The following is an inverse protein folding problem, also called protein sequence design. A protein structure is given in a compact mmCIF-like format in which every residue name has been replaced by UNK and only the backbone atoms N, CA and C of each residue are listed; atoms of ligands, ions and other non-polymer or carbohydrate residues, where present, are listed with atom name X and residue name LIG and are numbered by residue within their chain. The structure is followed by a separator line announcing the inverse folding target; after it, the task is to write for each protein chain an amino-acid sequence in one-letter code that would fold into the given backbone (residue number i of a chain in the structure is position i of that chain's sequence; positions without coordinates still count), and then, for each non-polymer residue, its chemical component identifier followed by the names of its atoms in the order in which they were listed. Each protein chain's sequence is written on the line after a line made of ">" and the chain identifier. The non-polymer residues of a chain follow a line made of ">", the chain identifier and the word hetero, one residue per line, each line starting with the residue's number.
data_IF_443282534993
#
_entry.id   IF_443282534993
#
_cell.length_a   1.000
_cell.length_b   1.000
_cell.length_c   1.000
_cell.angle_alpha   90.00
_cell.angle_beta   90.00
_cell.angle_gamma   90.00
#
_symmetry.space_group_name_H-M   'P 1'
#
loop_
_entity.id
_entity.type
_entity.pdbx_description
1 polymer ?
#
# COMPACT_ATOMS: atom_id res chain seq x y z
N UNK A 1 -17.28 -5.62 17.82
CA UNK A 1 -16.30 -5.62 16.69
C UNK A 1 -17.17 -6.03 15.50
N UNK A 2 -17.63 -5.02 14.43
CA UNK A 2 -18.04 -5.40 13.05
C UNK A 2 -17.78 -6.03 11.94
N UNK A 3 -18.09 -7.24 11.78
CA UNK A 3 -17.48 -7.37 9.88
C UNK A 3 -17.61 -6.64 9.03
N UNK A 4 -16.77 -5.61 8.56
CA UNK A 4 -16.98 -5.31 7.17
C UNK A 4 -16.64 -5.84 5.57
N UNK A 5 -15.74 -6.84 6.36
CA UNK A 5 -15.45 -7.32 4.46
C UNK A 5 -15.40 -9.07 5.43
N UNK A 6 -15.75 -9.88 3.79
CA UNK A 6 -15.12 -11.20 4.51
C UNK A 6 -15.50 -12.03 2.51
N UNK A 7 -14.22 -12.34 2.80
CA UNK A 7 -14.03 -13.22 1.58
C UNK A 7 -14.20 -14.20 1.33
N UNK A 8 -14.44 -14.93 2.05
CA UNK A 8 -15.03 -16.36 2.09
C UNK A 8 -16.38 -16.42 2.07
N UNK A 9 -17.24 -15.62 2.40
CA UNK A 9 -18.67 -15.74 1.66
C UNK A 9 -19.26 -14.51 0.62
N UNK A 10 -18.24 -14.03 -0.36
CA UNK A 10 -17.74 -12.95 -1.41
C UNK A 10 -18.45 -13.58 -2.37
N UNK A 11 -19.40 -13.65 -2.96
CA UNK A 11 -19.88 -14.13 -4.43
C UNK A 11 -18.89 -13.70 -5.69
N UNK A 12 -18.49 -14.39 -6.57
CA UNK A 12 -17.89 -13.83 -7.57
C UNK A 12 -19.13 -12.82 -8.14
N UNK A 13 -18.99 -11.80 -8.55
CA UNK A 13 -20.47 -10.48 -9.13
C UNK A 13 -19.97 -10.46 -10.95
N UNK A 14 -19.01 -11.01 -11.31
CA UNK A 14 -18.04 -10.15 -12.56
C UNK A 14 -18.89 -11.16 -13.80
N UNK A 15 -20.32 -11.69 -13.27
CA UNK A 15 -20.82 -12.74 -14.58
C UNK A 15 -21.11 -11.46 -15.92
N UNK A 16 -21.21 -10.56 -15.23
CA UNK A 16 -21.57 -9.19 -16.06
C UNK A 16 -20.82 -9.40 -17.51
N UNK A 17 -19.39 -9.53 -17.17
CA UNK A 17 -18.51 -9.58 -17.87
C UNK A 17 -18.20 -10.75 -19.00
N UNK A 18 -19.19 -11.83 -18.80
CA UNK A 18 -19.13 -12.71 -19.49
C UNK A 18 -20.21 -12.41 -21.07
N UNK A 19 -20.62 -11.18 -21.05
CA UNK A 19 -21.65 -10.50 -22.23
C UNK A 19 -20.24 -10.60 -23.24
N UNK A 20 -19.03 -10.24 -23.06
CA UNK A 20 -18.10 -9.56 -23.42
C UNK A 20 -17.36 -11.10 -24.49
N UNK A 21 -17.30 -12.04 -24.43
CA UNK A 21 -16.91 -13.09 -24.52
C UNK A 21 -18.15 -13.59 -25.62
N UNK A 22 -19.32 -13.60 -24.48
CA UNK A 22 -20.21 -14.44 -25.28
C UNK A 22 -20.72 -13.40 -27.28
N UNK A 23 -20.54 -12.03 -27.06
CA UNK A 23 -20.84 -10.94 -28.24
C UNK A 23 -19.28 -11.68 -29.23
N UNK A 24 -18.12 -11.88 -28.61
CA UNK A 24 -17.14 -12.12 -29.82
C UNK A 24 -17.50 -13.47 -30.45
N UNK A 25 -17.61 -14.61 -29.63
CA UNK A 25 -18.29 -15.77 -29.79
C UNK A 25 -19.29 -15.80 -31.05
N UNK A 26 -20.80 -14.51 -30.69
CA UNK A 26 -21.59 -14.50 -31.80
C UNK A 26 -20.90 -13.84 -32.78
N UNK A 27 -20.26 -12.76 -32.89
CA UNK A 27 -19.50 -12.09 -34.16
C UNK A 27 -18.92 -13.76 -34.91
N UNK A 28 -18.25 -14.03 -34.10
CA UNK A 28 -16.72 -15.26 -34.68
C UNK A 28 -18.12 -16.25 -35.44
N UNK A 29 -18.68 -16.52 -34.97
CA UNK A 29 -20.13 -17.78 -35.49
C UNK A 29 -20.78 -16.80 -36.81
N UNK A 30 -21.12 -15.45 -36.73
CA UNK A 30 -21.66 -15.00 -37.92
C UNK A 30 -20.47 -14.84 -39.19
N UNK A 31 -19.27 -14.23 -38.66
CA UNK A 31 -18.30 -14.38 -39.63
C UNK A 31 -17.76 -15.38 -40.24
N UNK A 32 -17.81 -16.63 -39.37
CA UNK A 32 -17.64 -18.19 -39.74
C UNK A 32 -18.83 -18.40 -41.37
N UNK A 33 -19.85 -17.97 -40.80
CA UNK A 33 -20.96 -18.15 -41.72
C UNK A 33 -21.14 -16.94 -42.71
N UNK A 34 -20.91 -16.05 -42.96
CA UNK A 34 -21.06 -15.11 -43.86
C UNK A 34 -20.20 -14.22 -44.41
N UNK A 35 -18.72 -14.83 -43.93
CA UNK A 35 -17.21 -14.43 -44.38
C UNK A 35 -16.73 -15.70 -45.51
N UNK A 36 -16.82 -14.78 -46.75
CA UNK A 36 -16.07 -15.98 -48.06
C UNK A 36 -14.65 -15.77 -47.43
N UNK A 37 -14.07 -14.92 -46.62
CA UNK A 37 -11.99 -15.00 -46.40
C UNK A 37 -12.14 -15.72 -45.11
N UNK A 38 -11.53 -16.78 -45.12
CA UNK A 38 -11.05 -17.40 -43.93
C UNK A 38 -10.26 -16.79 -42.95
N UNK A 39 -9.75 -16.25 -42.65
CA UNK A 39 -8.72 -15.62 -41.63
C UNK A 39 -9.57 -14.39 -40.72
N UNK A 40 -10.59 -13.68 -41.36
CA UNK A 40 -11.18 -12.79 -39.71
C UNK A 40 -11.68 -13.63 -39.00
N UNK A 41 -12.47 -14.60 -39.51
CA UNK A 41 -13.55 -15.61 -38.04
C UNK A 41 -12.78 -16.11 -37.67
N UNK A 42 -11.40 -16.68 -37.94
CA UNK A 42 -10.04 -16.85 -36.44
C UNK A 42 -9.34 -15.41 -36.09
N UNK A 43 -9.35 -14.56 -36.33
CA UNK A 43 -9.08 -13.21 -35.60
C UNK A 43 -10.23 -12.91 -35.01
N UNK A 44 -11.54 -12.90 -34.79
CA UNK A 44 -12.57 -12.69 -33.78
C UNK A 44 -12.41 -13.94 -32.99
N UNK A 45 -11.97 -15.67 -33.45
CA UNK A 45 -11.92 -16.13 -32.02
C UNK A 45 -10.99 -15.92 -30.98
N UNK A 46 -9.94 -15.25 -31.54
CA UNK A 46 -8.66 -15.63 -31.20
C UNK A 46 -8.67 -14.27 -30.24
N UNK A 47 -9.57 -13.53 -30.52
CA UNK A 47 -10.14 -11.86 -29.67
C UNK A 47 -11.28 -12.37 -28.63
N UNK A 48 -11.98 -13.02 -29.21
CA UNK A 48 -12.70 -13.54 -28.03
C UNK A 48 -12.57 -14.95 -26.79
N UNK A 49 -11.62 -14.84 -27.27
CA UNK A 49 -10.49 -16.32 -26.54
C UNK A 49 -9.91 -15.08 -25.41
N UNK A 50 -9.37 -14.23 -25.87
CA UNK A 50 -8.42 -13.17 -25.39
C UNK A 50 -9.52 -12.47 -23.93
N UNK A 51 -10.18 -12.12 -24.77
CA UNK A 51 -11.29 -11.15 -23.98
C UNK A 51 -11.64 -12.26 -22.59
N UNK A 52 -12.43 -13.53 -23.36
CA UNK A 52 -12.79 -14.40 -21.93
C UNK A 52 -11.79 -14.89 -21.02
N UNK A 53 -10.52 -14.78 -21.46
CA UNK A 53 -9.36 -15.34 -20.44
C UNK A 53 -8.87 -14.05 -19.64
N UNK A 54 -8.86 -12.61 -20.37
CA UNK A 54 -8.88 -11.28 -19.61
C UNK A 54 -10.05 -10.97 -18.26
N UNK A 55 -10.77 -10.93 -18.90
CA UNK A 55 -12.65 -10.82 -18.10
C UNK A 55 -13.27 -11.31 -17.20
N UNK A 56 -12.92 -12.91 -17.23
CA UNK A 56 -13.59 -13.60 -16.97
C UNK A 56 -12.23 -14.93 -15.89
N UNK A 57 -11.67 -15.63 -16.82
CA UNK A 57 -10.74 -16.83 -16.67
C UNK A 57 -9.64 -16.05 -15.42
N UNK A 58 -9.01 -14.84 -15.10
CA UNK A 58 -8.13 -14.58 -14.13
C UNK A 58 -8.67 -14.13 -13.47
N UNK A 59 -9.76 -13.07 -13.32
CA UNK A 59 -10.73 -12.63 -11.73
C UNK A 59 -10.98 -13.79 -11.64
N UNK A 60 -11.49 -14.69 -12.12
CA UNK A 60 -12.63 -15.77 -11.50
C UNK A 60 -11.01 -16.96 -10.68
N UNK A 61 -10.08 -16.79 -11.60
CA UNK A 61 -9.03 -17.34 -10.98
C UNK A 61 -8.40 -16.93 -9.49
N UNK A 62 -8.36 -15.41 -9.55
CA UNK A 62 -7.56 -14.22 -8.43
C UNK A 62 -8.71 -15.00 -7.47
N UNK A 63 -10.36 -14.71 -7.39
CA UNK A 63 -11.59 -15.03 -6.88
C UNK A 63 -11.26 -16.30 -5.95
N UNK A 64 -11.25 -17.33 -6.69
CA UNK A 64 -11.09 -18.76 -6.36
C UNK A 64 -9.98 -18.99 -5.43
N UNK A 65 -8.63 -18.43 -5.86
CA UNK A 65 -7.50 -18.44 -4.89
C UNK A 65 -7.50 -17.58 -3.61
N UNK A 66 -8.23 -16.34 -3.91
CA UNK A 66 -8.55 -15.85 -2.94
C UNK A 66 -9.42 -16.16 -1.58
N UNK A 67 -10.42 -16.91 -1.75
CA UNK A 67 -11.10 -17.26 -1.29
C UNK A 67 -11.02 -18.63 -0.38
N UNK A 68 -10.04 -19.62 -1.28
CA UNK A 68 -9.89 -20.66 -0.90
C UNK A 68 -8.74 -20.54 0.11
N UNK A 69 -7.68 -19.44 0.01
CA UNK A 69 -7.14 -19.32 0.98
C UNK A 69 -7.78 -18.52 2.25
N UNK A 70 -8.49 -17.66 2.44
CA UNK A 70 -9.40 -17.25 3.57
C UNK A 70 -9.99 -18.25 4.20
N UNK A 71 -10.84 -19.37 3.35
CA UNK A 71 -10.99 -20.68 3.87
C UNK A 71 -10.24 -21.79 4.43
N UNK A 72 -8.97 -22.38 3.85
CA UNK A 72 -8.12 -22.89 4.65
C UNK A 72 -7.16 -22.16 5.90
N UNK A 73 -7.69 -20.76 6.23
CA UNK A 73 -7.10 -20.02 7.31
C UNK A 73 -5.30 -20.15 6.80
N UNK A 74 -4.54 -20.02 5.70
CA UNK A 74 -3.57 -19.71 5.46
C UNK A 74 -3.13 -17.79 5.31
N UNK A 75 -3.62 -17.34 6.26
CA UNK A 75 -3.83 -15.79 6.28
C UNK A 75 -2.78 -15.41 8.15
N UNK A 76 -2.10 -14.61 7.93
CA UNK A 76 -1.68 -13.58 9.36
C UNK A 76 -3.53 -13.04 9.71
N UNK A 77 -3.26 -12.85 10.95
CA UNK A 77 -3.92 -12.41 11.69
C UNK A 77 -3.57 -11.28 12.32
N UNK A 78 -4.09 -9.78 12.28
CA UNK A 78 -3.00 -8.52 12.70
C UNK A 78 -4.60 -7.79 13.97
N UNK A 79 -4.13 -7.57 15.04
CA UNK A 79 -5.31 -6.72 15.58
C UNK A 79 -4.56 -5.54 16.17
N UNK A 80 -5.50 -4.44 16.88
CA UNK A 80 -5.07 -3.39 16.91
C UNK A 80 -5.60 -1.79 16.24
N UNK A 81 -5.25 -0.70 17.10
CA UNK A 81 -6.14 0.75 16.91
C UNK A 81 -5.85 0.60 15.08
N UNK A 82 -6.61 1.25 14.63
CA UNK A 82 -6.15 2.12 13.53
C UNK A 82 -5.35 3.36 13.33
N UNK A 83 -4.35 3.63 12.65
CA UNK A 83 -3.61 4.96 12.68
C UNK A 83 -3.05 5.33 11.18
N UNK A 84 -2.59 6.02 11.15
CA UNK A 84 -2.12 6.70 9.74
C UNK A 84 -3.08 7.03 8.48
N UNK A 85 -4.88 6.79 8.69
CA UNK A 85 -5.57 6.82 7.79
C UNK A 85 -5.70 7.58 7.22
N UNK A 86 -5.42 7.36 5.46
CA UNK A 86 -5.91 8.39 4.47
C UNK A 86 -6.28 7.69 3.12
N UNK A 87 -6.82 8.45 2.66
CA UNK A 87 -7.48 8.16 1.21
C UNK A 87 -7.61 9.57 0.06
N UNK A 88 -5.96 9.65 -0.85
CA UNK A 88 -6.16 10.79 -1.89
C UNK A 88 -6.28 9.81 -3.27
N UNK A 89 -6.48 11.34 -3.91
CA UNK A 89 -6.67 10.61 -5.43
C UNK A 89 -5.56 11.55 -6.54
N UNK A 90 -5.11 10.64 -7.10
CA UNK A 90 -4.14 10.92 -7.92
C UNK A 90 -4.72 11.24 -9.33
N UNK A 91 -3.92 12.67 -10.18
CA UNK A 91 -4.27 12.55 -11.44
C UNK A 91 -2.99 12.15 -12.42
N UNK A 92 -2.98 11.09 -13.19
CA UNK A 92 -1.89 11.20 -13.90
C UNK A 92 -2.36 10.99 -15.74
N UNK A 93 -1.31 11.29 -16.07
CA UNK A 93 -1.24 11.78 -17.37
C UNK A 93 -1.82 10.35 -18.50
N UNK A 94 -2.78 10.45 -18.72
CA UNK A 94 -2.94 9.11 -19.44
C UNK A 94 -3.15 9.44 -21.34
N UNK A 95 -2.46 10.23 -21.77
CA UNK A 95 -1.91 10.66 -22.98
C UNK A 95 -1.19 9.75 -23.50
N UNK A 96 -1.09 9.61 -25.31
CA UNK A 96 -0.48 8.54 -25.80
C UNK A 96 0.72 9.38 -26.64
N UNK A 97 2.07 9.29 -26.16
CA UNK A 97 2.98 10.09 -27.58
C UNK A 97 3.29 9.26 -28.63
N UNK A 98 2.43 8.48 -29.22
CA UNK A 98 2.32 7.68 -30.36
C UNK A 98 2.10 8.64 -31.59
N UNK A 99 2.55 9.38 -32.42
CA UNK A 99 2.56 9.69 -34.24
C UNK A 99 2.45 11.73 -33.94
N UNK A 100 2.98 11.70 -34.72
CA UNK A 100 3.41 13.55 -35.15
C UNK A 100 2.13 14.34 -35.27
N UNK A 101 1.76 14.55 -33.98
CA UNK A 101 0.14 15.57 -33.92
C UNK A 101 -0.24 15.14 -32.52
N UNK A 102 -0.33 15.61 -31.49
CA UNK A 102 -0.85 16.22 -30.51
C UNK A 102 -2.15 15.93 -30.40
N UNK A 103 -2.89 14.65 -30.51
CA UNK A 103 -4.48 14.95 -30.51
C UNK A 103 -5.01 15.08 -29.10
N UNK A 104 -4.85 15.05 -28.39
CA UNK A 104 -5.53 15.28 -27.26
C UNK A 104 -4.70 15.58 -25.73
N UNK A 105 -4.84 16.73 -25.67
CA UNK A 105 -4.27 17.41 -24.61
C UNK A 105 -4.82 17.14 -23.03
N UNK A 106 -6.29 16.11 -22.74
CA UNK A 106 -6.79 16.17 -21.98
C UNK A 106 -7.62 14.81 -21.52
N UNK A 107 -6.37 13.88 -21.28
CA UNK A 107 -6.71 12.71 -20.63
C UNK A 107 -5.73 12.29 -19.33
N UNK A 108 -6.87 12.34 -18.49
CA UNK A 108 -6.29 12.46 -17.11
C UNK A 108 -7.15 10.74 -16.67
N UNK A 109 -5.65 9.95 -16.06
CA UNK A 109 -6.60 9.02 -15.66
C UNK A 109 -6.54 9.33 -13.88
N UNK A 110 -7.53 9.18 -13.38
CA UNK A 110 -7.90 9.98 -11.49
C UNK A 110 -7.99 8.32 -11.29
N UNK A 111 -6.41 7.68 -9.85
CA UNK A 111 -6.43 6.86 -9.16
C UNK A 111 -6.86 7.45 -7.89
N UNK A 112 -7.65 6.51 -7.00
CA UNK A 112 -7.89 6.17 -5.82
C UNK A 112 -7.15 5.29 -4.80
N UNK A 113 -6.41 5.88 -3.87
CA UNK A 113 -5.36 5.52 -3.10
C UNK A 113 -6.01 4.65 -1.69
N UNK A 114 -5.73 3.96 -1.09
CA UNK A 114 -6.15 4.48 1.00
C UNK A 114 -5.10 3.41 1.13
N UNK A 115 -5.01 3.68 2.23
CA UNK A 115 -3.88 3.96 3.45
C UNK A 115 -4.18 3.67 5.01
N UNK A 116 -3.60 2.35 5.91
CA UNK A 116 -3.92 2.84 7.00
C UNK A 116 -3.24 1.43 7.65
N UNK A 117 -2.59 1.76 9.36
CA UNK A 117 -1.78 0.73 9.70
C UNK A 117 -3.05 -0.22 10.65
N UNK A 118 -2.65 -1.22 11.10
CA UNK A 118 -3.74 -1.89 11.99
C UNK A 118 -2.52 -2.38 13.27
N UNK A 119 -2.18 -1.79 14.08
CA UNK A 119 -1.25 -1.72 14.77
C UNK A 119 -0.25 -1.68 14.21
N UNK A 120 0.65 -2.26 14.30
CA UNK A 120 2.33 -2.17 13.07
C UNK A 120 1.94 -2.71 11.96
N UNK A 121 1.24 -3.33 11.29
CA UNK A 121 0.94 -3.86 10.29
C UNK A 121 0.71 -2.85 9.04
N UNK A 122 0.88 -2.49 8.21
CA UNK A 122 0.90 -1.00 7.35
C UNK A 122 -0.07 -2.14 5.62
N UNK A 123 -1.13 -1.48 5.50
CA UNK A 123 -2.09 -2.07 4.48
C UNK A 123 -2.05 -0.43 3.32
N UNK A 124 -1.49 -0.95 2.24
CA UNK A 124 -1.86 0.04 0.90
C UNK A 124 -2.20 -0.36 0.05
N UNK A 125 -3.48 -0.27 -0.67
CA UNK A 125 -4.26 -0.31 -2.02
C UNK A 125 -4.89 1.02 -2.58
N UNK A 126 -5.05 0.37 -3.80
CA UNK A 126 -5.88 0.91 -4.91
C UNK A 126 -7.28 0.30 -5.38
N UNK A 127 -7.97 1.79 -4.29
CA UNK A 127 -9.62 1.59 -4.11
C UNK A 127 -10.23 0.63 -5.91
N UNK A 128 -10.41 -0.34 -5.56
CA UNK A 128 -11.24 -1.62 -6.67
C UNK A 128 -10.09 -1.79 -7.45
N UNK A 129 -9.12 -1.96 -6.78
CA UNK A 129 -7.61 -2.16 -7.81
C UNK A 129 -7.54 -3.70 -8.17
N UNK A 130 -8.19 -4.76 -7.57
CA UNK A 130 -7.73 -5.79 -7.75
C UNK A 130 -9.03 -6.14 -8.78
N UNK A 131 -8.95 -7.31 -9.72
CA UNK A 131 -9.58 -7.55 -10.87
C UNK A 131 -10.67 -8.65 -10.08
N UNK A 132 -10.29 -9.24 -9.03
CA UNK A 132 -11.71 -10.12 -8.61
C UNK A 132 -12.43 -9.69 -7.66
N UNK A 133 -12.39 -8.27 -7.24
CA UNK A 133 -12.98 -7.45 -5.82
C UNK A 133 -12.72 -8.69 -4.67
N UNK A 134 -11.81 -9.74 -4.30
CA UNK A 134 -12.19 -10.93 -3.07
C UNK A 134 -11.85 -10.32 -2.28
N UNK A 135 -10.67 -9.15 -2.23
CA UNK A 135 -10.11 -8.62 -1.21
C UNK A 135 -10.68 -7.01 -1.12
N UNK A 136 -10.71 -6.93 0.57
CA UNK A 136 -10.92 -5.66 0.76
C UNK A 136 -10.41 -4.28 0.05
N UNK A 137 -10.65 -3.52 -0.49
CA UNK A 137 -10.29 -2.54 -1.11
C UNK A 137 -11.10 -1.40 -0.70
N UNK A 138 -11.76 -1.20 -0.02
CA UNK A 138 -12.89 0.11 -0.11
C UNK A 138 -13.53 0.32 -0.50
N UNK A 139 -14.26 -0.27 -1.69
CA UNK A 139 -14.44 -0.11 -3.20
C UNK A 139 -16.20 0.14 -2.94
N UNK A 140 -16.56 0.01 -2.01
CA UNK A 140 -18.19 0.14 -1.59
C UNK A 140 -18.49 1.42 -1.46
N UNK A 141 -20.14 1.79 -2.45
CA UNK A 141 -20.33 3.10 -2.04
C UNK A 141 -21.88 2.90 -1.62
N UNK A 142 -21.86 3.48 -0.10
CA UNK A 142 -20.91 4.37 0.27
C UNK A 142 -19.61 3.70 0.49
N UNK A 143 -18.34 4.25 1.03
CA UNK A 143 -17.07 3.13 1.48
C UNK A 143 -17.36 3.12 2.83
N UNK A 144 -16.80 2.28 3.43
CA UNK A 144 -16.51 1.82 4.53
C UNK A 144 -15.63 2.78 5.09
N UNK A 145 -16.49 3.70 6.25
CA UNK A 145 -15.77 4.77 7.57
C UNK A 145 -15.07 4.41 7.80
N UNK A 146 -13.24 4.28 8.07
CA UNK A 146 -12.31 4.41 8.56
C UNK A 146 -11.81 5.45 9.15
N UNK A 147 -11.44 5.21 10.03
CA UNK A 147 -10.97 6.31 11.38
C UNK A 147 -9.53 6.00 12.28
N UNK A 148 -8.87 6.80 12.19
CA UNK A 148 -7.21 7.10 13.03
C UNK A 148 -8.46 6.80 14.66
N UNK A 149 -7.74 5.62 15.58
CA UNK A 149 -7.82 5.44 16.62
C UNK A 149 -9.21 4.04 16.65
N UNK A 150 -10.04 4.07 15.64
CA UNK A 150 -10.79 2.56 15.73
C UNK A 150 -10.30 1.44 16.02
N UNK A 151 -10.80 0.02 16.54
CA UNK A 151 -9.98 -0.73 16.46
C UNK A 151 -10.29 -1.86 15.24
N UNK A 152 -9.29 -2.04 14.81
CA UNK A 152 -9.53 -3.31 13.88
C UNK A 152 -8.55 -4.94 14.13
N UNK A 153 -9.55 -5.69 13.56
CA UNK A 153 -8.98 -7.38 13.36
C UNK A 153 -9.02 -7.52 11.54
N UNK A 154 -8.05 -7.74 11.29
CA UNK A 154 -8.07 -8.32 9.43
C UNK A 154 -7.10 -9.31 9.75
N UNK A 155 -7.56 -10.35 8.85
CA UNK A 155 -7.21 -11.62 8.13
C UNK A 155 -6.18 -10.90 6.79
N UNK A 156 -5.05 -11.60 6.44
CA UNK A 156 -4.02 -10.61 5.42
C UNK A 156 -3.69 -12.32 4.85
N UNK A 157 -3.35 -12.46 3.76
CA UNK A 157 -1.61 -12.93 3.43
C UNK A 157 -1.07 -12.09 2.38
N UNK A 158 0.07 -12.24 2.52
CA UNK A 158 1.31 -11.75 1.18
C UNK A 158 1.14 -12.16 -0.14
N UNK A 159 0.94 -11.71 -1.17
CA UNK A 159 0.24 -11.85 -2.63
C UNK A 159 1.02 -12.47 -3.86
N UNK A 160 1.46 -13.56 -3.49
CA UNK A 160 2.51 -14.14 -4.72
C UNK A 160 1.79 -13.50 -6.11
N UNK A 161 1.27 -13.20 -6.64
CA UNK A 161 0.66 -13.02 -7.84
C UNK A 161 0.72 -11.21 -8.01
N UNK A 162 0.72 -10.23 -6.82
CA UNK A 162 0.88 -9.18 -6.86
C UNK A 162 2.10 -8.60 -5.77
N UNK A 163 3.60 -9.00 -6.02
CA UNK A 163 5.00 -8.39 -5.76
C UNK A 163 4.50 -8.58 -4.13
N UNK A 164 4.00 -9.70 -3.45
CA UNK A 164 4.08 -9.62 -1.99
C UNK A 164 2.99 -9.01 -1.47
N UNK A 165 1.96 -8.11 -2.03
CA UNK A 165 1.11 -7.05 -1.33
C UNK A 165 -0.06 -7.84 -0.29
N UNK A 166 0.17 -7.17 0.37
CA UNK A 166 -0.78 -7.44 1.73
C UNK A 166 -2.96 -7.33 1.54
N UNK A 167 -2.95 -8.48 1.04
CA UNK A 167 -4.33 -8.87 0.67
C UNK A 167 -5.22 -9.14 1.78
N UNK A 168 -6.31 -8.14 2.07
CA UNK A 168 -7.33 -8.28 3.16
C UNK A 168 -8.06 -9.09 3.03
N UNK A 169 -8.39 -10.26 3.70
CA UNK A 169 -9.60 -11.37 3.58
C UNK A 169 -11.10 -11.06 4.58
N UNK A 170 -10.29 -10.53 5.40
CA UNK A 170 -11.47 -9.86 6.24
C UNK A 170 -10.73 -9.29 7.04
N UNK A 171 -12.10 -8.20 7.63
CA UNK A 171 -12.02 -7.14 8.57
C UNK A 171 -12.82 -7.23 9.01
N UNK A 172 -12.56 -6.75 10.57
CA UNK A 172 -13.82 -6.26 11.19
C UNK A 172 -13.52 -4.92 12.24
N UNK A 173 -14.34 -3.99 12.07
CA UNK A 173 -13.82 -2.79 13.04
C UNK A 173 -14.96 -2.48 14.17
N UNK A 174 -14.40 -1.74 14.86
CA UNK A 174 -14.99 -1.12 16.34
C UNK A 174 -14.78 0.12 16.24
N UNK A 175 -15.78 1.20 16.78
CA UNK A 175 -15.51 2.11 17.15
C UNK A 175 -13.92 2.25 18.35
N UNK A 176 -13.74 3.65 17.81
CA UNK A 176 -12.39 3.88 19.08
C UNK A 176 -13.09 3.82 20.74
N UNK A 177 -12.07 3.25 21.35
CA UNK A 177 -12.65 3.27 22.68
C UNK A 177 -12.84 4.72 22.62
N UNK A 178 -14.24 5.06 24.43
CA UNK A 178 -13.85 6.54 24.63
C UNK A 178 -12.49 6.98 25.46
N UNK A 179 -12.86 8.31 25.13
CA UNK A 179 -11.02 8.78 25.30
C UNK A 179 -10.62 8.37 27.05
N UNK A 180 -9.82 7.70 27.31
CA UNK A 180 -9.36 7.55 28.81
C UNK A 180 -9.81 5.76 29.20
N UNK A 181 -10.60 5.03 28.17
CA UNK A 181 -10.36 3.52 28.33
C UNK A 181 -9.35 3.38 28.60
N UNK A 182 -8.59 2.72 29.48
CA UNK A 182 -7.24 1.55 29.38
C UNK A 182 -7.75 0.76 28.12
N UNK A 183 -7.07 0.22 27.17
CA UNK A 183 -6.91 -1.05 26.59
C UNK A 183 -6.75 -2.60 27.14
N UNK A 184 -8.50 -2.92 27.09
CA UNK A 184 -8.31 -4.35 27.57
C UNK A 184 -8.08 -5.19 27.09
N UNK A 185 -6.88 -5.53 26.47
CA UNK A 185 -6.12 -6.61 25.24
C UNK A 185 -4.89 -6.54 25.75
N UNK A 186 -4.09 -8.00 25.46
CA UNK A 186 -2.85 -7.56 26.22
C UNK A 186 -1.25 -7.19 25.46
N UNK A 187 -0.95 -6.18 26.51
CA UNK A 187 0.69 -6.23 25.54
C UNK A 187 1.19 -7.88 25.15
N UNK A 188 1.28 -7.75 24.44
CA UNK A 188 2.41 -8.26 23.54
C UNK A 188 2.78 -9.93 22.24
N UNK A 189 2.90 -8.72 21.52
CA UNK A 189 3.97 -9.49 20.33
C UNK A 189 5.18 -9.52 20.74
N UNK A 190 6.11 -10.56 20.71
CA UNK A 190 7.57 -10.24 21.23
C UNK A 190 8.48 -9.52 20.50
N UNK A 191 8.28 -8.28 21.10
CA UNK A 191 9.44 -7.38 20.50
C UNK A 191 10.80 -7.95 20.44
N UNK A 192 11.44 -8.12 19.14
CA UNK A 192 12.35 -8.48 18.81
C UNK A 192 13.32 -7.23 19.45
N UNK A 193 14.89 -7.92 20.30
CA UNK A 193 15.18 -7.32 20.89
C UNK A 193 16.13 -6.48 20.37
N UNK A 194 16.32 -4.83 20.61
CA UNK A 194 16.40 -3.21 19.93
C UNK A 194 18.23 -4.20 19.51
N UNK A 195 18.60 -4.36 18.40
CA UNK A 195 20.18 -3.98 18.24
C UNK A 195 20.80 -3.23 18.67
N UNK A 196 22.29 -4.23 19.51
CA UNK A 196 22.55 -2.84 20.15
C UNK A 196 22.86 -1.62 19.12
N UNK A 197 22.93 -0.55 19.57
CA UNK A 197 23.21 0.79 18.87
C UNK A 197 24.54 0.63 18.51
N UNK A 198 25.35 0.50 17.23
CA UNK A 198 26.41 0.57 16.86
C UNK A 198 27.51 1.44 17.59
N UNK A 199 28.42 0.75 18.44
CA UNK A 199 29.12 1.28 19.12
C UNK A 199 30.00 2.26 18.52
N UNK A 200 30.24 2.39 17.31
CA UNK A 200 31.45 3.54 16.45
C UNK A 200 31.04 4.76 15.27
N UNK A 201 29.94 5.39 16.03
CA UNK A 201 29.31 6.31 15.35
C UNK A 201 29.95 7.92 15.27
N UNK A 202 30.61 8.19 14.30
CA UNK A 202 31.30 9.54 14.78
C UNK A 202 30.66 10.51 15.59
N UNK A 203 31.54 11.31 16.23
CA UNK A 203 30.94 12.26 17.86
C UNK A 203 29.68 13.13 17.23
N UNK A 204 29.80 13.85 16.16
CA UNK A 204 29.28 14.37 15.19
C UNK A 204 27.62 14.34 14.66
N UNK A 205 27.79 13.14 14.29
CA UNK A 205 26.24 12.37 14.08
C UNK A 205 25.90 11.48 15.28
N UNK A 206 26.63 11.01 16.15
CA UNK A 206 26.03 10.34 17.47
C UNK A 206 25.08 11.52 18.49
N UNK A 207 25.61 12.75 18.29
CA UNK A 207 24.85 13.88 18.79
C UNK A 207 23.61 14.12 17.94
N UNK A 208 23.69 14.45 17.13
CA UNK A 208 22.69 14.09 15.78
C UNK A 208 20.96 13.36 16.16
N UNK A 209 21.75 12.27 16.02
CA UNK A 209 21.22 10.93 16.02
C UNK A 209 20.41 10.70 17.57
N UNK A 210 21.33 10.95 18.35
CA UNK A 210 20.82 11.01 20.26
C UNK A 210 19.75 12.25 19.98
N UNK A 211 19.70 13.40 19.60
CA UNK A 211 18.50 14.13 19.52
C UNK A 211 17.32 13.94 18.24
N UNK A 212 17.65 13.66 17.00
CA UNK A 212 16.44 13.28 16.58
C UNK A 212 15.71 11.63 17.05
N UNK A 213 16.42 11.02 17.09
CA UNK A 213 15.94 9.97 17.52
C UNK A 213 14.73 10.01 18.89
N UNK A 214 15.30 10.73 20.14
CA UNK A 214 14.69 11.52 21.08
C UNK A 214 13.31 11.90 20.88
N UNK A 215 13.33 13.44 20.25
CA UNK A 215 12.85 13.93 19.66
C UNK A 215 11.50 13.16 18.50
N UNK A 216 11.59 12.20 17.62
CA UNK A 216 10.71 10.93 17.25
C UNK A 216 10.15 10.38 18.03
N UNK A 217 10.73 9.62 18.85
CA UNK A 217 10.72 8.89 20.06
C UNK A 217 9.11 9.69 20.77
N UNK A 218 9.33 10.85 21.03
CA UNK A 218 8.32 11.86 22.06
C UNK A 218 6.96 11.92 21.04
N UNK A 219 7.33 11.71 19.56
CA UNK A 219 6.29 12.25 18.68
C UNK A 219 6.24 13.69 18.45
N UNK A 220 7.28 14.35 18.36
CA UNK A 220 7.54 15.88 18.68
C UNK A 220 7.93 16.64 17.19
N UNK A 221 7.11 16.87 16.24
CA UNK A 221 6.79 17.12 14.91
C UNK A 221 7.84 18.53 14.76
N UNK A 222 7.55 19.36 15.48
CA UNK A 222 8.54 21.12 15.68
C UNK A 222 9.75 20.54 16.12
N UNK A 223 10.07 19.90 16.79
CA UNK A 223 11.96 19.22 16.91
C UNK A 223 12.27 18.68 15.87
N UNK A 224 11.38 17.89 15.23
CA UNK A 224 11.99 16.92 14.18
C UNK A 224 12.28 17.73 12.85
N UNK A 225 10.97 18.46 12.27
CA UNK A 225 11.12 19.41 11.62
C UNK A 225 12.35 20.50 11.18
N UNK A 226 13.14 20.72 11.90
CA UNK A 226 14.82 21.20 11.49
C UNK A 226 15.94 20.24 11.31
N UNK A 227 15.56 18.77 12.00
CA UNK A 227 16.32 18.07 11.69
C UNK A 227 16.40 17.53 9.94
N UNK A 228 15.32 18.22 9.32
CA UNK A 228 15.00 17.24 7.90
C UNK A 228 15.39 17.98 6.45
N UNK A 229 16.35 17.38 5.84
CA UNK A 229 16.70 18.35 4.97
C UNK A 229 16.00 18.98 3.80
N UNK A 230 15.24 20.03 3.20
CA UNK A 230 14.56 20.29 2.55
C UNK A 230 15.10 20.87 0.92
N UNK A 231 14.79 20.48 -0.17
CA UNK A 231 13.86 19.80 -0.34
C UNK A 231 13.97 18.06 0.06
N UNK A 232 13.05 17.30 0.13
CA UNK A 232 13.06 16.14 0.97
C UNK A 232 12.83 15.00 0.10
N UNK A 233 13.92 14.10 -0.12
CA UNK A 233 13.55 12.93 -1.73
C UNK A 233 12.65 11.90 -0.79
N UNK A 234 11.18 11.89 -1.17
CA UNK A 234 10.42 10.88 -1.14
C UNK A 234 9.99 10.28 -1.83
N UNK A 235 10.37 8.81 -1.96
CA UNK A 235 9.70 7.93 -3.14
C UNK A 235 10.06 8.50 -4.69
N UNK A 236 11.33 8.96 -4.96
CA UNK A 236 11.74 9.73 -6.28
C UNK A 236 11.21 10.61 -6.19
N UNK A 237 9.91 11.74 -5.34
CA UNK A 237 9.96 13.26 -5.31
C UNK A 237 10.13 13.94 -4.36
N UNK A 238 10.66 15.66 -5.35
CA UNK A 238 10.94 16.28 -3.85
C UNK A 238 9.69 16.90 -3.14
N UNK A 239 9.79 16.85 -1.89
CA UNK A 239 9.01 17.74 -0.83
C UNK A 239 9.15 18.70 -0.43
N UNK A 240 8.93 20.22 -0.37
CA UNK A 240 9.13 20.84 0.36
C UNK A 240 8.47 21.25 1.90
N UNK A 241 9.19 22.13 2.35
CA UNK A 241 9.25 22.50 3.72
C UNK A 241 7.80 22.94 4.49
N UNK A 242 7.08 23.31 3.27
CA UNK A 242 5.41 23.51 3.35
C UNK A 242 4.59 22.21 3.43
N UNK A 243 5.42 21.13 3.24
CA UNK A 243 4.71 19.67 3.01
C UNK A 243 5.28 18.93 3.91
N UNK A 244 6.29 19.35 4.76
CA UNK A 244 6.48 18.93 6.24
C UNK A 244 5.32 18.07 6.91
N UNK A 245 3.97 18.50 7.30
CA UNK A 245 2.65 17.82 7.73
C UNK A 245 2.62 16.92 7.51
N UNK A 246 2.38 16.73 5.83
CA UNK A 246 2.54 15.46 5.32
C UNK A 246 3.29 14.49 5.58
N UNK A 247 4.49 14.52 5.18
CA UNK A 247 5.88 14.05 5.74
C UNK A 247 5.78 13.67 6.86
N UNK A 248 5.15 14.15 8.24
CA UNK A 248 5.57 13.90 9.20
C UNK A 248 4.79 12.82 9.19
N UNK A 249 2.95 12.87 8.88
CA UNK A 249 2.30 11.81 9.32
C UNK A 249 2.24 10.85 8.61
N UNK A 250 3.11 10.58 7.20
CA UNK A 250 3.45 9.43 6.57
C UNK A 250 4.60 8.80 7.49
N UNK A 251 6.09 9.24 7.24
CA UNK A 251 7.64 8.87 8.16
C UNK A 251 7.29 8.48 9.41
N UNK A 252 6.54 9.69 10.12
CA UNK A 252 6.73 9.26 11.78
C UNK A 252 5.49 9.25 12.46
N UNK A 253 4.92 8.16 11.37
CA UNK A 253 3.09 7.54 12.03
C UNK A 253 3.60 6.59 13.31
N UNK A 254 2.98 7.34 14.26
CA UNK A 254 3.00 6.77 15.75
C UNK A 254 3.31 5.26 15.82
N UNK A 255 3.06 4.36 15.08
CA UNK A 255 3.53 2.99 15.19
C UNK A 255 5.08 2.60 14.56
N UNK A 256 5.65 3.27 14.11
CA UNK A 256 6.93 3.80 13.30
C UNK A 256 7.97 4.41 14.27
N UNK A 257 7.34 5.20 15.35
CA UNK A 257 8.61 5.95 15.73
C UNK A 257 9.22 5.00 16.79
N UNK A 258 8.58 4.21 17.51
CA UNK A 258 9.59 3.36 18.56
C UNK A 258 10.40 2.54 17.57
N UNK A 259 10.51 2.12 16.73
CA UNK A 259 10.95 1.72 16.08
C UNK A 259 12.62 2.35 15.42
N UNK A 260 12.01 4.10 14.97
CA UNK A 260 13.28 4.69 14.34
C UNK A 260 14.29 5.18 15.84
N UNK A 261 13.30 5.61 16.82
CA UNK A 261 13.97 5.41 17.85
C UNK A 261 15.35 4.66 18.71
N UNK A 262 14.54 3.41 17.81
CA UNK A 262 15.64 1.93 18.92
C UNK A 262 16.41 1.81 17.77
N UNK A 263 16.40 2.34 16.46
CA UNK A 263 17.35 2.18 15.61
C UNK A 263 18.79 2.19 15.53
N UNK A 264 19.76 1.51 15.25
CA UNK A 264 21.10 1.12 14.71
C UNK A 264 21.15 2.26 13.52
N UNK A 265 22.18 3.01 13.63
CA UNK A 265 21.93 3.77 11.61
C UNK A 265 23.47 2.69 11.93
N UNK A 266 23.14 2.18 10.26
CA UNK A 266 24.22 1.68 9.63
C UNK A 266 25.00 2.61 8.38
N UNK A 267 26.21 2.64 8.33
CA UNK A 267 26.94 3.66 7.71
C UNK A 267 26.89 3.07 6.27
N UNK A 268 26.83 4.01 5.33
CA UNK A 268 26.23 3.93 3.63
C UNK A 268 27.18 4.64 3.09
N UNK A 269 28.56 4.50 2.50
CA UNK A 269 29.06 5.42 1.85
C UNK A 269 29.46 6.63 2.63
N UNK A 270 29.05 8.00 2.60
CA UNK A 270 29.15 8.81 3.28
C UNK A 270 27.86 9.16 3.82
N UNK A 271 26.67 8.23 3.89
CA UNK A 271 26.00 8.65 4.48
C UNK A 271 25.38 7.80 5.74
N UNK A 272 24.33 7.93 6.71
CA UNK A 272 24.19 6.99 7.73
C UNK A 272 22.33 6.33 6.67
N UNK A 273 21.99 4.93 7.08
CA UNK A 273 20.62 4.70 6.75
C UNK A 273 20.27 4.25 8.44
N UNK A 274 19.06 4.04 8.64
CA UNK A 274 18.35 3.02 9.64
C UNK A 274 16.96 2.30 8.76
N UNK A 275 17.00 0.98 8.61
CA UNK A 275 15.61 0.40 8.86
C UNK A 275 14.51 0.11 9.48
N UNK A 276 13.17 0.31 9.16
CA UNK A 276 12.39 0.16 9.45
C UNK A 276 11.24 0.03 8.85
N UNK A 277 10.45 -1.15 9.13
CA UNK A 277 8.94 -1.69 8.84
C UNK A 277 9.51 -1.81 7.02
N UNK A 278 10.36 -2.32 6.71
CA UNK A 278 10.81 -1.88 4.76
C UNK A 278 10.95 -0.45 4.64
N UNK A 279 11.43 0.21 5.17
CA UNK A 279 11.81 1.40 4.82
C UNK A 279 12.95 1.58 5.26
N UNK A 280 13.70 2.46 4.33
CA UNK A 280 15.25 3.19 4.54
C UNK A 280 14.74 4.90 4.82
N UNK A 281 15.43 4.95 6.00
CA UNK A 281 15.71 6.76 6.07
C UNK A 281 17.18 6.75 6.11
N UNK A 282 17.66 8.12 5.13
CA UNK A 282 18.77 8.54 4.72
C UNK A 282 18.94 9.23 5.33
N UNK A 283 20.31 9.74 6.31
CA UNK A 283 20.96 10.56 6.94
C UNK A 283 22.05 10.87 5.91
N UNK A 284 22.18 12.72 5.48
CA UNK A 284 23.25 13.22 4.81
C UNK A 284 23.86 13.97 5.72
N UNK A 285 24.98 14.74 5.28
CA UNK A 285 25.62 15.52 5.80
C UNK A 285 25.45 17.24 5.47
N UNK A 286 24.89 17.82 5.01
CA UNK A 286 24.60 19.41 4.73
C UNK A 286 25.77 20.20 5.15
N UNK A 287 25.46 21.40 4.68
CA UNK A 287 26.40 22.74 4.81
C UNK A 287 25.45 23.62 6.97
N UNK A 288 24.49 22.55 6.88
CA UNK A 288 24.04 22.98 8.65
C UNK A 288 24.13 21.82 9.37
N UNK A 289 24.73 20.74 8.99
CA UNK A 289 25.05 19.87 9.90
C UNK A 289 24.32 18.17 9.41
N UNK A 290 24.08 17.33 10.06
CA UNK A 290 23.84 15.88 9.62
C UNK A 290 22.04 16.37 9.16
N UNK A 291 21.41 15.83 8.69
CA UNK A 291 19.74 15.92 8.40
C UNK A 291 19.39 14.49 8.05
N UNK A 292 18.12 14.32 8.30
CA UNK A 292 17.48 13.43 7.27
C UNK A 292 17.06 13.49 6.26
N UNK A 293 17.40 13.43 4.87
CA UNK A 293 17.33 14.02 3.42
C UNK A 293 17.09 12.96 2.44
N UNK A 294 16.39 11.48 2.91
CA UNK A 294 15.84 11.14 1.83
C UNK A 294 14.95 9.01 2.60
N UNK A 295 13.81 9.45 2.17
CA UNK A 295 12.82 8.07 2.49
C UNK A 295 12.61 7.26 1.24
N UNK A 296 13.05 6.20 1.63
CA UNK A 296 12.85 4.98 0.29
C UNK A 296 11.87 3.61 0.59
N UNK A 297 10.91 3.55 0.17
CA UNK A 297 10.63 2.10 0.55
C UNK A 297 11.42 1.07 -0.37
N UNK A 298 12.23 0.17 0.97
CA UNK A 298 13.19 -0.47 0.50
C UNK A 298 12.61 -1.99 0.71
N UNK A 299 12.13 -2.68 -0.52
CA UNK A 299 11.55 -3.77 -0.61
C UNK A 299 12.45 -5.10 -0.68
N UNK A 300 13.78 -4.89 -0.68
CA UNK A 300 15.39 -6.00 -0.30
C UNK A 300 14.97 -5.92 1.00
N UNK A 301 14.83 -4.71 2.41
CA UNK A 301 15.13 -5.03 3.50
C UNK A 301 13.80 -5.72 4.32
N UNK A 302 13.23 -6.58 4.00
CA UNK A 302 12.12 -7.40 4.64
C UNK A 302 13.00 -8.77 4.28
N UNK A 303 13.77 -8.93 3.84
CA UNK A 303 14.65 -10.62 4.19
C UNK A 303 14.98 -10.73 5.44
#
# INVERSE_FOLDING_TARGET
>A
MRVVHDAGAMPFDQWVMLAFPLAGIALTLWLWKTAERRLWWKLAAGFALFLGLLTVALPYADHDRVQARAIAGEVTTVEGPINGHRRWTERSFAGSSRGVGVTTFDRYKETTYEYFYIGDTPFTFIVGGYPSHASFTNAADPPVAIADGMWARAKFFRDDWYNDERRITWLELAPAPPAGARPIFPASVPRAPPAKAGSNLPPDFAAFWEGFAAAVGRGDAAAVRPLVAFPFHFDSHELGADEFGSLWMSLFAAPLRPCIAAAAPVREGDRYVIFCAGYGYYFAKTASGWKLAEFLADGEAMQ
#
